data_IF_676863613607
#
_entry.id   IF_676863613607
#
_cell.length_a   1.000
_cell.length_b   1.000
_cell.length_c   1.000
_cell.angle_alpha   90.00
_cell.angle_beta   90.00
_cell.angle_gamma   90.00
#
_symmetry.space_group_name_H-M   'P 1'
#
loop_
_entity.id
_entity.type
_entity.pdbx_description
1 polymer ?
#
# COMPACT_ATOMS: atom_id res chain seq x y z
N UNK A 1 -24.37 2.48 6.02
CA UNK A 1 -24.37 1.56 6.21
C UNK A 1 -25.33 1.04 7.82
N UNK A 2 -26.56 0.67 7.36
CA UNK A 2 -27.37 0.67 8.48
C UNK A 2 -26.81 -0.81 9.19
N UNK A 3 -26.44 -1.06 10.18
CA UNK A 3 -26.05 -2.07 11.01
C UNK A 3 -27.15 -3.39 10.62
N UNK A 4 -27.12 -4.01 10.29
CA UNK A 4 -27.65 -5.80 9.63
C UNK A 4 -28.25 -6.49 11.26
N UNK A 5 -27.79 -5.77 12.11
CA UNK A 5 -28.01 -6.32 13.53
C UNK A 5 -29.16 -5.27 14.22
N UNK A 6 -29.15 -4.50 13.61
CA UNK A 6 -30.63 -3.73 14.40
C UNK A 6 -31.64 -3.54 14.66
N UNK A 7 -32.06 -4.34 13.34
CA UNK A 7 -33.70 -4.79 13.29
C UNK A 7 -33.61 -6.23 13.46
N UNK A 8 -32.70 -7.19 13.83
CA UNK A 8 -32.70 -8.66 14.23
C UNK A 8 -33.42 -9.15 15.43
N UNK A 9 -34.49 -10.04 15.33
CA UNK A 9 -35.12 -10.25 16.70
C UNK A 9 -34.09 -10.93 17.64
N UNK A 10 -34.17 -11.40 18.80
CA UNK A 10 -33.66 -12.48 19.62
C UNK A 10 -33.43 -13.89 19.14
N UNK A 11 -34.21 -14.18 18.76
CA UNK A 11 -34.56 -15.46 18.15
C UNK A 11 -33.96 -15.65 17.04
N UNK A 12 -33.81 -15.03 15.59
CA UNK A 12 -32.83 -14.90 14.91
C UNK A 12 -31.50 -14.62 14.76
N UNK A 13 -31.20 -13.62 16.02
CA UNK A 13 -30.00 -13.68 16.34
C UNK A 13 -29.33 -14.92 16.99
N UNK A 14 -30.12 -15.77 17.71
CA UNK A 14 -29.66 -17.24 18.61
C UNK A 14 -29.66 -18.23 17.06
N UNK A 15 -30.64 -18.16 16.52
CA UNK A 15 -30.18 -19.00 15.32
C UNK A 15 -29.24 -18.56 14.35
N UNK A 16 -28.75 -17.35 14.13
CA UNK A 16 -27.39 -17.43 13.78
C UNK A 16 -26.33 -17.58 14.31
N UNK A 17 -26.30 -17.53 15.32
CA UNK A 17 -25.15 -18.07 16.56
C UNK A 17 -24.93 -19.38 16.03
N UNK A 18 -26.09 -20.14 16.57
CA UNK A 18 -25.83 -21.94 16.86
C UNK A 18 -25.44 -21.76 14.82
N UNK A 19 -25.48 -21.20 14.41
CA UNK A 19 -24.63 -21.65 12.66
C UNK A 19 -23.45 -21.27 12.88
N UNK A 20 -22.99 -20.51 14.01
CA UNK A 20 -21.48 -20.42 14.17
C UNK A 20 -20.98 -21.21 14.47
N UNK A 21 -19.48 -22.15 13.81
CA UNK A 21 -18.51 -23.15 13.85
C UNK A 21 -17.10 -22.33 14.24
N UNK A 22 -17.15 -22.35 15.49
CA UNK A 22 -15.54 -21.93 16.12
C UNK A 22 -14.49 -23.06 15.41
N UNK A 23 -13.62 -22.53 15.01
CA UNK A 23 -12.33 -22.89 14.13
C UNK A 23 -11.23 -22.57 15.09
N UNK A 24 -10.32 -23.12 14.81
CA UNK A 24 -8.79 -22.94 15.35
C UNK A 24 -7.91 -22.76 14.25
N UNK A 25 -8.38 -22.60 13.43
CA UNK A 25 -7.62 -22.08 12.34
C UNK A 25 -7.48 -20.97 12.18
N UNK A 26 -6.00 -20.50 11.95
CA UNK A 26 -5.44 -19.21 12.46
C UNK A 26 -6.03 -18.03 11.37
N UNK A 27 -6.74 -17.00 12.27
CA UNK A 27 -7.27 -15.95 11.41
C UNK A 27 -6.18 -15.36 11.61
N UNK A 28 -6.13 -14.50 9.98
CA UNK A 28 -5.18 -13.20 10.19
C UNK A 28 -6.32 -12.23 10.39
N UNK A 29 -5.51 -11.48 11.76
CA UNK A 29 -6.28 -10.00 12.12
C UNK A 29 -6.22 -8.98 11.46
N UNK A 30 -7.25 -8.28 11.40
CA UNK A 30 -7.07 -7.43 9.71
C UNK A 30 -6.19 -5.95 10.76
N UNK A 31 -5.30 -5.80 9.45
CA UNK A 31 -4.58 -4.37 9.41
C UNK A 31 -4.75 -3.07 10.63
N UNK A 32 -4.79 -3.36 11.97
CA UNK A 32 -5.03 -2.09 12.63
C UNK A 32 -4.54 -0.52 12.21
N UNK A 33 -5.02 0.39 11.70
CA UNK A 33 -5.46 1.35 11.62
C UNK A 33 -5.53 2.59 12.45
N UNK A 34 -5.23 3.61 13.05
CA UNK A 34 -5.70 4.79 13.86
C UNK A 34 -4.53 5.25 13.97
N UNK A 35 -4.54 6.44 14.81
CA UNK A 35 -3.57 7.74 15.20
C UNK A 35 -2.72 6.88 16.37
N UNK A 36 -2.87 5.59 17.00
CA UNK A 36 -1.81 5.53 17.87
C UNK A 36 -1.52 3.97 17.35
N UNK A 37 -1.59 3.28 16.20
CA UNK A 37 -1.39 2.34 15.92
C UNK A 37 -0.09 2.33 14.79
N UNK A 38 1.20 0.99 15.20
CA UNK A 38 2.44 1.36 14.21
C UNK A 38 1.98 1.46 12.56
N UNK A 39 3.02 2.22 12.31
CA UNK A 39 3.05 2.21 10.71
C UNK A 39 2.82 0.75 9.85
N UNK A 40 1.72 0.81 9.15
CA UNK A 40 1.51 -0.35 8.63
C UNK A 40 1.42 -0.21 7.44
N UNK A 41 1.67 -1.41 6.54
CA UNK A 41 1.40 -1.02 4.69
C UNK A 41 0.38 -1.58 4.37
N UNK A 42 -0.46 -0.38 4.26
CA UNK A 42 -2.02 -0.96 3.65
C UNK A 42 -2.28 -1.27 2.29
N UNK A 43 -2.84 -2.65 2.21
CA UNK A 43 -3.24 -2.64 0.41
C UNK A 43 -4.21 -1.90 -0.01
N UNK A 44 -3.44 -1.35 -1.24
CA UNK A 44 -4.67 -0.21 -2.18
C UNK A 44 -4.87 -0.93 -3.48
N UNK A 45 -5.81 -1.43 -3.81
CA UNK A 45 -6.20 -1.40 -5.30
C UNK A 45 -5.82 -0.09 -6.03
N UNK A 46 -5.33 0.09 -7.33
CA UNK A 46 -5.28 0.85 -8.44
C UNK A 46 -5.93 0.51 -9.64
N UNK A 47 -6.79 0.53 -10.60
CA UNK A 47 -7.34 0.85 -11.77
C UNK A 47 -6.09 1.36 -12.91
N UNK A 48 -5.62 0.52 -13.34
CA UNK A 48 -4.97 0.88 -14.63
C UNK A 48 -5.01 -0.10 -15.74
N UNK A 49 -4.79 0.36 -16.63
CA UNK A 49 -4.65 -0.10 -17.84
C UNK A 49 -3.60 -1.27 -17.97
N UNK A 50 -3.78 -2.06 -19.08
CA UNK A 50 -2.75 -3.59 -19.31
C UNK A 50 -1.69 -2.93 -19.80
N UNK A 51 -1.39 -2.14 -21.00
CA UNK A 51 -0.27 -1.43 -21.18
C UNK A 51 0.64 -0.73 -19.99
N UNK A 52 0.16 -0.13 -19.16
CA UNK A 52 0.67 0.69 -17.98
C UNK A 52 0.81 -0.26 -16.76
N UNK A 53 0.08 -1.19 -16.87
CA UNK A 53 0.73 -2.21 -15.71
C UNK A 53 2.04 -3.15 -16.07
N UNK A 54 1.99 -3.45 -17.02
CA UNK A 54 2.88 -4.27 -18.13
C UNK A 54 4.43 -2.81 -18.23
N UNK A 55 3.83 -1.83 -18.77
CA UNK A 55 5.22 -0.61 -18.46
C UNK A 55 6.08 -1.02 -17.22
N UNK A 56 4.89 -0.42 -16.02
CA UNK A 56 5.46 -0.35 -14.63
C UNK A 56 6.27 -1.64 -13.73
N UNK A 57 5.63 -2.99 -14.30
CA UNK A 57 6.39 -4.20 -13.94
C UNK A 57 7.50 -4.20 -14.40
N UNK A 58 8.17 -3.79 -15.92
CA UNK A 58 9.21 -4.17 -16.73
C UNK A 58 10.02 -3.07 -15.67
N UNK A 59 9.83 -1.28 -15.87
CA UNK A 59 10.47 -0.62 -15.02
C UNK A 59 10.79 -1.14 -13.84
N UNK A 60 9.81 -1.55 -12.81
CA UNK A 60 10.25 -2.34 -11.28
C UNK A 60 11.20 -3.04 -11.67
N UNK A 61 11.49 -3.86 -12.04
CA UNK A 61 12.49 -5.27 -12.59
C UNK A 61 13.30 -4.87 -12.98
N UNK A 62 13.30 -3.40 -14.08
CA UNK A 62 14.99 -3.21 -14.36
C UNK A 62 15.80 -2.31 -12.80
N UNK A 63 14.61 -1.98 -12.27
CA UNK A 63 15.32 -1.34 -10.79
C UNK A 63 15.52 -2.22 -9.98
N UNK A 64 15.25 -3.32 -9.83
CA UNK A 64 15.21 -4.57 -8.87
C UNK A 64 14.49 -4.40 -7.72
N UNK A 65 13.32 -3.57 -8.11
CA UNK A 65 11.90 -3.57 -7.33
C UNK A 65 11.16 -4.16 -7.18
N UNK A 66 10.07 -4.45 -6.27
CA UNK A 66 8.58 -5.09 -6.80
C UNK A 66 7.65 -3.82 -7.09
N UNK A 67 6.84 -4.21 -7.54
CA UNK A 67 5.75 -3.06 -8.42
C UNK A 67 5.40 -2.19 -7.24
N UNK A 68 5.34 -2.98 -6.22
CA UNK A 68 4.51 -2.25 -5.08
C UNK A 68 5.62 -0.88 -4.41
N UNK A 69 6.93 -1.32 -4.75
CA UNK A 69 7.96 -0.83 -3.98
C UNK A 69 8.08 0.69 -5.05
N UNK A 70 8.13 0.04 -6.45
CA UNK A 70 8.03 1.35 -7.82
C UNK A 70 6.67 2.24 -7.21
N UNK A 71 5.65 2.10 -7.05
CA UNK A 71 4.85 2.68 -7.18
C UNK A 71 4.90 3.78 -5.92
N UNK A 72 5.27 3.63 -4.92
CA UNK A 72 5.27 3.32 -3.26
C UNK A 72 6.17 4.98 -3.68
N UNK A 73 7.70 4.68 -4.56
CA UNK A 73 8.68 5.52 -4.12
C UNK A 73 8.36 6.95 -5.37
N UNK A 74 7.51 6.83 -6.48
CA UNK A 74 6.86 7.58 -6.96
C UNK A 74 5.94 8.40 -6.36
N UNK A 75 4.98 7.83 -5.70
CA UNK A 75 3.88 8.40 -4.74
C UNK A 75 4.40 9.45 -3.92
N UNK A 76 6.14 8.78 -2.83
CA UNK A 76 6.15 9.75 -1.92
C UNK A 76 7.00 10.56 -2.73
N UNK A 77 7.60 10.61 -3.74
CA UNK A 77 8.81 11.60 -4.49
C UNK A 77 7.76 12.77 -4.68
N UNK A 78 6.33 12.31 -5.54
CA UNK A 78 5.59 13.22 -5.88
C UNK A 78 5.18 14.20 -4.19
N UNK A 79 5.32 13.66 -3.53
CA UNK A 79 4.98 14.30 -2.07
C UNK A 79 5.56 15.12 -1.51
N UNK A 80 7.32 14.43 -1.52
CA UNK A 80 8.14 15.32 -0.98
C UNK A 80 8.47 16.90 -1.85
N UNK A 81 8.21 16.53 -3.47
CA UNK A 81 8.38 17.66 -4.02
C UNK A 81 7.04 18.73 -4.19
N UNK A 82 6.46 18.24 -4.05
CA UNK A 82 5.00 19.21 -3.73
C UNK A 82 4.93 19.51 -2.15
N UNK A 83 5.86 19.16 -1.10
CA UNK A 83 5.74 19.70 0.35
C UNK A 83 4.36 19.46 1.14
N UNK A 84 3.68 18.71 0.53
CA UNK A 84 2.43 17.72 1.59
C UNK A 84 2.98 16.94 2.43
N UNK A 85 4.05 15.79 2.23
CA UNK A 85 3.72 15.16 3.71
C UNK A 85 4.99 15.78 4.70
N UNK A 86 4.97 14.83 5.63
CA UNK A 86 5.84 15.17 6.88
C UNK A 86 7.26 14.45 6.26
N UNK A 87 8.37 15.45 6.95
CA UNK A 87 9.75 15.75 6.69
C UNK A 87 10.57 14.25 6.30
N UNK A 88 10.51 13.65 5.25
CA UNK A 88 11.31 12.22 5.26
C UNK A 88 12.58 12.33 6.68
N UNK A 89 13.04 11.03 6.88
CA UNK A 89 14.34 10.63 7.57
C UNK A 89 15.32 11.04 6.89
N UNK A 90 16.39 11.74 6.96
CA UNK A 90 17.36 12.11 6.41
C UNK A 90 18.23 11.10 5.52
N UNK A 91 18.24 9.83 5.70
CA UNK A 91 19.07 8.46 5.14
C UNK A 91 17.82 8.19 3.72
N UNK A 92 16.49 8.46 3.90
CA UNK A 92 15.65 8.25 3.16
C UNK A 92 16.16 9.05 1.77
N UNK A 93 16.51 10.81 1.95
CA UNK A 93 16.37 11.71 1.39
C UNK A 93 17.70 11.54 0.13
N UNK A 94 18.60 11.02 1.24
CA UNK A 94 20.27 10.41 0.54
C UNK A 94 19.87 9.51 0.04
N UNK A 95 19.48 8.64 0.00
CA UNK A 95 18.98 7.68 -0.87
C UNK A 95 18.17 7.73 -2.07
N UNK A 96 17.02 8.41 -1.75
CA UNK A 96 16.49 9.07 -3.39
C UNK A 96 17.77 10.63 -4.25
N UNK A 97 18.39 10.54 -3.63
CA UNK A 97 19.27 11.97 -4.02
C UNK A 97 20.12 10.65 -4.76
N UNK A 98 20.88 9.62 -4.72
CA UNK A 98 21.95 8.85 -5.04
C UNK A 98 21.17 8.22 -6.41
N UNK A 99 19.54 7.90 -6.15
CA UNK A 99 18.68 7.27 -7.40
C UNK A 99 18.75 8.54 -8.46
N UNK A 100 18.05 9.90 -8.32
CA UNK A 100 18.02 10.64 -8.78
C UNK A 100 19.72 10.69 -9.68
N UNK A 101 20.71 10.70 -8.93
CA UNK A 101 22.02 11.31 -9.68
C UNK A 101 22.23 10.27 -10.78
N UNK A 102 22.07 8.37 -10.21
CA UNK A 102 22.25 7.75 -11.39
C UNK A 102 21.42 7.95 -12.69
N UNK A 103 20.11 7.95 -12.65
CA UNK A 103 19.31 8.16 -13.71
C UNK A 103 19.67 9.24 -14.50
N UNK A 104 20.49 10.63 -14.07
CA UNK A 104 20.70 11.53 -14.37
C UNK A 104 22.32 11.10 -15.21
N UNK A 105 23.18 9.72 -14.71
CA UNK A 105 24.22 10.13 -15.65
C UNK A 105 24.09 8.92 -16.24
N UNK A 106 22.89 8.14 -16.02
CA UNK A 106 22.55 6.97 -17.87
C UNK A 106 22.03 7.57 -18.65
N UNK A 107 21.77 8.85 -18.69
CA UNK A 107 20.88 9.69 -19.50
C UNK A 107 21.87 10.48 -20.16
N UNK A 108 22.81 11.25 -19.82
CA UNK A 108 24.24 11.31 -20.29
C UNK A 108 24.61 10.81 -21.03
N UNK A 109 25.35 9.42 -20.36
CA UNK A 109 25.92 8.43 -20.88
C UNK A 109 25.17 7.63 -22.29
N UNK A 110 24.03 8.08 -22.48
CA UNK A 110 23.29 7.77 -23.76
C UNK A 110 23.51 8.33 -25.10
N UNK A 111 23.53 10.09 -24.85
CA UNK A 111 23.70 10.69 -25.84
C UNK A 111 24.95 11.44 -26.07
#
# INVERSE_FOLDING_TARGET
MTDPFMDMSPAEIAAMTERLVFTDEPFEVPIETGPNAAPVMIPRSVKITRELDKACKNRAANLGMSQSEYIRSLIERDIATAGTGEPRPPWVRELLAVIAHHENDDHRKAS
#
